data_IF_882155665428
#
_entry.id   IF_882155665428
#
_cell.length_a   1.000
_cell.length_b   1.000
_cell.length_c   1.000
_cell.angle_alpha   90.00
_cell.angle_beta   90.00
_cell.angle_gamma   90.00
#
_symmetry.space_group_name_H-M   'P 1'
#
loop_
_entity.id
_entity.type
_entity.pdbx_description
1 polymer ?
#
# COMPACT_ATOMS: atom_id res chain seq x y z
N UNK A 1 -7.88 -22.74 3.74
CA UNK A 1 -8.51 -21.76 3.54
C UNK A 1 -8.55 -20.57 4.31
N UNK A 2 -8.78 -20.61 5.45
CA UNK A 2 -8.93 -19.86 6.60
C UNK A 2 -7.73 -18.88 7.00
N UNK A 3 -6.25 -19.40 6.87
CA UNK A 3 -5.36 -18.63 6.53
C UNK A 3 -5.49 -17.46 6.01
N UNK A 4 -5.81 -17.26 4.84
CA UNK A 4 -5.88 -16.35 3.48
C UNK A 4 -7.28 -15.78 3.85
N UNK A 5 -8.19 -16.15 4.31
CA UNK A 5 -9.03 -15.20 4.82
C UNK A 5 -8.87 -14.52 6.26
N UNK A 6 -7.83 -14.81 7.19
CA UNK A 6 -7.62 -14.43 8.47
C UNK A 6 -6.65 -13.34 7.49
N UNK A 7 -5.75 -13.35 6.33
CA UNK A 7 -4.75 -12.51 6.34
C UNK A 7 -5.47 -10.92 5.19
N UNK A 8 -6.88 -11.71 4.63
CA UNK A 8 -7.42 -10.75 3.60
C UNK A 8 -8.06 -10.05 4.98
N UNK A 9 -8.79 -10.11 5.92
CA UNK A 9 -8.91 -9.36 7.33
C UNK A 9 -7.75 -8.38 7.85
N UNK A 10 -6.49 -8.43 7.88
CA UNK A 10 -5.19 -8.03 8.01
C UNK A 10 -5.07 -6.84 7.19
N UNK A 11 -5.36 -7.54 5.89
CA UNK A 11 -4.83 -6.28 4.75
C UNK A 11 -6.32 -4.94 4.93
N UNK A 12 -7.35 -5.59 4.64
CA UNK A 12 -8.02 -4.79 4.65
C UNK A 12 -8.21 -3.69 5.87
N UNK A 13 -7.93 -4.36 7.23
CA UNK A 13 -7.92 -3.27 8.06
C UNK A 13 -6.34 -2.10 7.95
N UNK A 14 -5.41 -2.52 7.35
CA UNK A 14 -4.09 -1.97 7.10
C UNK A 14 -4.13 -1.08 5.73
N UNK A 15 -4.79 -1.76 4.99
CA UNK A 15 -5.12 -0.56 3.64
C UNK A 15 -6.28 0.43 4.09
N UNK A 16 -6.92 0.41 5.05
CA UNK A 16 -7.91 1.41 5.25
C UNK A 16 -7.30 2.49 6.55
N UNK A 17 -6.37 1.72 7.13
CA UNK A 17 -5.74 2.49 8.07
C UNK A 17 -4.47 3.47 7.19
N UNK A 18 -4.03 3.09 6.00
CA UNK A 18 -3.46 3.88 5.13
C UNK A 18 -3.90 4.88 4.40
N UNK A 19 -5.18 4.07 4.03
CA UNK A 19 -5.91 5.65 2.91
C UNK A 19 -6.68 6.60 4.39
N UNK A 20 -6.32 6.34 5.24
CA UNK A 20 -6.84 7.33 6.28
C UNK A 20 -5.67 8.14 7.24
N UNK A 21 -4.78 7.93 7.44
CA UNK A 21 -3.64 8.29 8.12
C UNK A 21 -2.36 8.98 7.06
N UNK A 22 -2.41 10.33 7.35
CA UNK A 22 -1.27 11.04 6.29
C UNK A 22 0.05 10.30 5.76
N UNK A 23 0.80 10.41 5.18
CA UNK A 23 1.63 9.79 4.88
C UNK A 23 2.97 10.46 5.44
N UNK A 24 2.89 11.84 6.30
CA UNK A 24 3.88 12.37 7.41
C UNK A 24 3.92 11.86 8.68
N UNK A 25 2.49 10.69 8.48
CA UNK A 25 2.70 10.46 10.14
C UNK A 25 3.56 9.04 10.62
N UNK A 26 4.88 9.26 11.53
CA UNK A 26 5.65 8.26 11.95
C UNK A 26 5.52 6.55 11.49
N UNK A 27 3.84 6.60 12.21
CA UNK A 27 3.36 5.07 11.60
C UNK A 27 3.50 4.90 9.92
N UNK A 28 2.82 5.76 9.90
CA UNK A 28 2.88 5.62 8.17
C UNK A 28 3.56 4.27 7.47
N UNK A 29 5.17 4.65 7.77
CA UNK A 29 5.97 4.14 7.40
C UNK A 29 6.07 2.25 7.83
N UNK A 30 6.40 1.93 8.82
CA UNK A 30 5.40 1.11 9.51
C UNK A 30 4.42 0.12 8.88
N UNK A 31 3.38 1.02 9.06
CA UNK A 31 2.02 0.18 8.28
C UNK A 31 2.87 -0.34 6.93
N UNK A 32 3.19 0.47 5.86
CA UNK A 32 3.47 0.29 4.52
C UNK A 32 4.77 -0.97 4.48
N UNK A 33 5.45 -1.12 5.83
CA UNK A 33 6.55 -2.06 5.67
C UNK A 33 5.52 -3.40 5.70
N UNK A 34 4.40 -3.37 7.30
CA UNK A 34 3.63 -4.30 7.10
C UNK A 34 2.63 -4.94 6.23
N UNK A 35 2.37 -3.97 5.47
CA UNK A 35 1.26 -4.27 4.39
C UNK A 35 2.51 -5.06 3.23
N UNK A 36 3.81 -4.67 3.15
CA UNK A 36 4.39 -5.50 2.07
C UNK A 36 4.47 -6.76 2.48
N UNK A 37 4.84 -7.34 3.66
CA UNK A 37 4.46 -8.19 4.26
C UNK A 37 3.68 -9.46 4.39
N UNK A 38 2.63 -8.68 4.69
CA UNK A 38 1.32 -9.45 4.63
C UNK A 38 0.60 -9.86 2.98
N UNK A 39 1.33 -9.13 2.26
CA UNK A 39 0.70 -9.28 0.73
C UNK A 39 1.65 -10.19 -0.12
N UNK A 40 2.98 -10.33 0.58
CA UNK A 40 3.73 -11.58 0.15
C UNK A 40 2.82 -12.54 0.63
N UNK A 41 2.83 -12.60 1.66
CA UNK A 41 2.22 -14.07 2.28
C UNK A 41 1.04 -14.45 1.54
N UNK A 42 -0.08 -12.92 1.75
CA UNK A 42 -1.05 -13.20 0.99
C UNK A 42 -0.66 -14.02 -0.77
N UNK A 43 0.15 -13.22 -1.07
CA UNK A 43 0.56 -14.17 -2.84
C UNK A 43 1.12 -15.68 -2.78
N UNK A 44 1.86 -15.77 -2.11
CA UNK A 44 2.15 -17.56 -1.49
C UNK A 44 1.03 -18.20 -1.68
N UNK A 45 0.21 -17.85 -0.40
CA UNK A 45 -1.39 -19.10 -0.54
C UNK A 45 -2.39 -18.81 -1.22
N UNK A 46 -1.99 -17.77 -2.61
CA UNK A 46 -2.68 -17.44 -3.74
C UNK A 46 -2.34 -18.29 -4.35
N UNK A 47 -0.97 -18.87 -4.99
CA UNK A 47 -0.52 -19.52 -5.53
C UNK A 47 -0.54 -20.81 -5.91
N UNK A 48 -0.91 -21.08 -4.33
CA UNK A 48 -0.76 -22.40 -4.12
C UNK A 48 -2.22 -23.02 -4.04
N UNK A 49 -3.35 -21.60 -3.96
CA UNK A 49 -4.78 -22.05 -4.01
C UNK A 49 -5.13 -22.10 -5.69
N UNK A 50 -4.34 -21.40 -6.36
CA UNK A 50 -4.97 -21.21 -7.74
C UNK A 50 -3.96 -23.11 -8.34
N UNK A 51 -2.95 -23.08 -8.10
CA UNK A 51 -2.37 -24.48 -8.63
C UNK A 51 -2.69 -25.56 -8.00
N UNK A 52 -3.78 -25.83 -6.93
CA UNK A 52 -5.09 -26.99 -6.59
C UNK A 52 -5.78 -27.33 -7.59
N UNK A 53 -5.24 -28.50 -8.45
CA UNK A 53 -6.67 -28.94 -9.63
C UNK A 53 -7.77 -29.53 -8.66
N UNK A 54 -8.28 -29.38 -7.47
CA UNK A 54 -8.98 -30.25 -6.82
C UNK A 54 -9.77 -28.20 -6.53
N UNK A 55 -9.24 -27.37 -6.27
CA UNK A 55 -10.09 -25.97 -5.84
C UNK A 55 -10.93 -26.10 -7.18
N UNK A 56 -12.27 -26.44 -7.20
CA UNK A 56 -13.48 -26.04 -8.07
C UNK A 56 -14.13 -25.08 -7.48
N UNK A 57 -14.13 -24.46 -6.18
CA UNK A 57 -15.14 -23.54 -5.42
C UNK A 57 -14.91 -22.04 -6.30
N UNK A 58 -15.62 -21.86 -7.63
CA UNK A 58 -15.79 -20.43 -8.03
C UNK A 58 -15.88 -19.16 -7.89
N UNK A 59 -16.36 -19.53 -6.59
CA UNK A 59 -17.38 -18.28 -6.09
C UNK A 59 -16.08 -17.64 -4.70
N UNK A 60 -15.77 -18.81 -4.46
CA UNK A 60 -14.45 -18.15 -3.73
C UNK A 60 -13.17 -17.99 -4.57
N UNK A 61 -12.84 -18.93 -5.62
CA UNK A 61 -11.79 -17.97 -6.53
C UNK A 61 -12.22 -16.25 -6.87
N UNK A 62 -13.25 -16.35 -7.49
CA UNK A 62 -13.92 -14.87 -7.85
C UNK A 62 -14.32 -13.79 -6.80
N UNK A 63 -14.41 -14.02 -5.59
CA UNK A 63 -14.03 -13.42 -4.18
C UNK A 63 -12.53 -12.96 -4.04
N UNK A 64 -11.62 -14.18 -3.85
CA UNK A 64 -10.36 -13.59 -4.05
C UNK A 64 -9.77 -12.96 -4.88
N UNK A 65 -10.31 -13.20 -6.30
CA UNK A 65 -10.07 -11.58 -7.40
C UNK A 65 -10.60 -10.36 -7.45
N UNK A 66 -11.88 -10.07 -6.36
CA UNK A 66 -12.54 -8.93 -6.46
C UNK A 66 -11.37 -8.47 -5.00
N UNK A 67 -11.31 -8.98 -3.87
CA UNK A 67 -10.55 -8.50 -2.68
C UNK A 67 -9.23 -8.11 -3.51
N UNK A 68 -8.62 -8.43 -4.14
CA UNK A 68 -7.32 -8.46 -4.96
C UNK A 68 -7.76 -7.34 -5.63
N UNK A 69 -8.65 -6.86 -6.68
CA UNK A 69 -8.66 -5.76 -7.47
C UNK A 69 -9.02 -4.75 -6.29
N UNK A 70 -9.79 -4.79 -5.61
CA UNK A 70 -9.81 -3.79 -4.49
C UNK A 70 -8.34 -3.07 -3.46
N UNK A 71 -7.80 -4.50 -3.06
CA UNK A 71 -6.61 -3.68 -2.71
C UNK A 71 -5.55 -2.98 -3.51
N UNK A 72 -5.58 -3.86 -4.67
CA UNK A 72 -4.97 -3.15 -5.75
C UNK A 72 -5.29 -1.51 -5.58
N UNK A 73 -6.36 -1.35 -5.98
CA UNK A 73 -7.00 -0.02 -5.95
C UNK A 73 -6.58 0.76 -4.31
N UNK A 74 -6.53 0.50 -3.28
CA UNK A 74 -6.55 1.34 -2.46
C UNK A 74 -5.13 1.52 -2.36
N UNK A 75 -4.41 0.68 -2.66
CA UNK A 75 -2.51 0.84 -2.46
C UNK A 75 -2.42 1.93 -3.61
N UNK A 76 -2.97 2.09 -4.60
CA UNK A 76 -2.87 2.97 -5.29
C UNK A 76 -3.00 4.37 -5.38
N UNK A 77 -3.94 4.46 -4.42
CA UNK A 77 -4.43 6.07 -3.97
C UNK A 77 -2.94 6.40 -3.09
N UNK A 78 -2.59 5.26 -1.21
CA UNK A 78 -2.26 5.15 -0.75
C UNK A 78 -0.49 5.73 -1.35
N UNK A 79 0.29 5.04 -2.56
CA UNK A 79 1.04 5.24 -3.01
C UNK A 79 1.40 6.91 -4.21
N UNK A 80 -0.20 6.79 -4.94
CA UNK A 80 -0.06 8.40 -5.78
C UNK A 80 0.12 9.38 -4.17
N UNK A 81 -0.56 9.66 -3.26
CA UNK A 81 -0.79 10.22 -1.99
C UNK A 81 0.81 10.78 -1.71
N UNK A 82 1.62 9.75 -1.45
CA UNK A 82 2.99 9.64 -0.88
C UNK A 82 3.74 9.95 -1.94
N UNK A 83 3.82 9.60 -2.96
CA UNK A 83 4.47 10.43 -4.58
C UNK A 83 4.26 12.19 -4.10
N UNK A 84 2.85 12.49 -4.35
CA UNK A 84 2.22 13.56 -4.13
C UNK A 84 3.56 14.59 -3.71
N UNK A 85 3.35 14.41 -1.84
CA UNK A 85 4.05 14.68 -0.94
C UNK A 85 5.52 14.52 -1.31
N UNK A 86 5.76 13.81 -1.95
CA UNK A 86 7.66 13.50 -2.02
C UNK A 86 8.16 14.93 -3.69
N UNK A 87 6.66 15.24 -4.33
CA UNK A 87 7.04 16.04 -4.99
C UNK A 87 6.86 17.71 -4.54
N UNK A 88 5.81 17.91 -3.55
CA UNK A 88 5.69 19.22 -3.12
C UNK A 88 7.06 19.47 -2.25
N UNK A 89 7.60 18.48 -1.36
CA UNK A 89 8.66 18.66 -0.55
C UNK A 89 9.69 18.77 -1.24
N UNK A 90 10.36 18.09 -2.54
CA UNK A 90 11.44 18.46 -3.26
C UNK A 90 11.26 19.81 -4.04
N UNK A 91 9.61 20.51 -4.50
CA UNK A 91 9.43 22.11 -4.65
C UNK A 91 9.72 23.09 -3.51
N UNK A 92 9.43 22.52 -2.40
CA UNK A 92 9.39 23.68 -1.42
C UNK A 92 11.34 23.77 -0.85
N UNK A 93 12.15 22.29 -1.44
CA UNK A 93 13.43 22.65 -1.24
C UNK A 93 14.28 23.17 -1.86
N UNK A 94 13.73 23.08 -3.18
CA UNK A 94 14.12 23.97 -4.25
C UNK A 94 14.32 25.14 -3.95
N UNK A 95 13.06 25.77 -3.74
CA UNK A 95 12.47 27.12 -3.20
C UNK A 95 13.61 28.07 -1.96
N UNK A 96 13.59 27.01 -0.98
CA UNK A 96 14.60 27.10 0.02
C UNK A 96 15.62 27.99 -0.26
N UNK A 97 16.51 26.88 -0.95
CA UNK A 97 17.89 27.07 -1.65
C UNK A 97 18.07 28.51 -2.22
N UNK A 98 17.17 28.50 -3.38
CA UNK A 98 16.90 29.85 -3.90
C UNK A 98 16.83 30.96 -3.39
N UNK A 99 16.41 30.92 -1.63
CA UNK A 99 16.24 32.22 -1.01
C UNK A 99 17.75 32.40 -0.13
N UNK A 100 18.33 30.93 -0.14
CA UNK A 100 19.71 31.48 0.77
C UNK A 100 21.14 31.49 -0.07
N UNK A 101 20.56 31.15 -1.40
CA UNK A 101 21.65 31.52 -2.30
C UNK A 101 21.81 32.92 -3.18
N UNK A 102 20.83 33.73 -2.56
CA UNK A 102 20.72 35.10 -2.25
C UNK A 102 20.70 35.65 -0.82
N UNK A 103 20.26 35.17 -0.42
CA UNK A 103 20.95 35.84 1.32
C UNK A 103 23.06 35.78 1.53
N UNK A 104 23.60 35.05 0.82
CA UNK A 104 24.68 34.80 0.52
C UNK A 104 25.72 35.62 -0.15
N UNK A 105 24.67 36.33 -1.50
CA UNK A 105 25.20 37.21 -2.31
C UNK A 105 25.13 38.93 -1.77
N UNK A 106 24.89 39.16 0.28
CA UNK A 106 24.02 40.76 -0.03
C UNK A 106 25.49 40.87 0.62
#
# INVERSE_FOLDING_TARGET
MKQLDELNVLLSEILNKLTQLPAEEPQSDELVSNLQVLVGERQILLNVLVADANMTDVDYLQHQLELTQEYTGKASVVMADRQALLHAGNKNKRQISVYETIDLNR
#
